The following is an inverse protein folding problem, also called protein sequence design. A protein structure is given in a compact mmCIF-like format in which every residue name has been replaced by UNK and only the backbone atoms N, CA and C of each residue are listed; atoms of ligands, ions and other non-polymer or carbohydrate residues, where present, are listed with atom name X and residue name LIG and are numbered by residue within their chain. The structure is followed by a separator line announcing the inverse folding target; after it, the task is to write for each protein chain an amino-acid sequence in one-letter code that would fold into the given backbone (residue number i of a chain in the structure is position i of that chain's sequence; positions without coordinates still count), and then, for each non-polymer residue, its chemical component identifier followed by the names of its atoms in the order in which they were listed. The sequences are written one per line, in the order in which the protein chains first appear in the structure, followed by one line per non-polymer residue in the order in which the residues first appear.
data_IF_879023548661
#
_entry.id   IF_879023548661
#
_cell.length_a   1.000
_cell.length_b   1.000
_cell.length_c   1.000
_cell.angle_alpha   90.00
_cell.angle_beta   90.00
_cell.angle_gamma   90.00
#
_symmetry.space_group_name_H-M   'P 1'
#
loop_
_entity.id
_entity.type
_entity.pdbx_description
1 polymer ?
#
# COMPACT_ATOMS: atom_id res chain seq x y z
N UNK A 1 -29.92 6.01 37.85
CA UNK A 1 -29.51 7.27 37.68
C UNK A 1 -27.88 7.31 36.80
N UNK A 2 -28.16 8.01 36.07
CA UNK A 2 -26.40 7.39 34.68
C UNK A 2 -25.15 7.61 35.60
N UNK A 3 -25.23 8.10 37.01
CA UNK A 3 -23.97 8.01 37.66
C UNK A 3 -24.08 6.59 38.55
N UNK A 4 -25.25 5.95 38.77
CA UNK A 4 -25.22 4.35 39.11
C UNK A 4 -24.27 3.79 38.34
N UNK A 5 -24.55 4.01 37.24
CA UNK A 5 -24.13 2.97 36.00
C UNK A 5 -23.02 2.96 35.87
N UNK A 6 -22.17 4.52 36.33
CA UNK A 6 -20.91 4.22 36.27
C UNK A 6 -20.25 4.14 37.03
N UNK A 7 -20.52 4.42 38.38
CA UNK A 7 -20.23 3.74 39.81
C UNK A 7 -19.95 2.09 39.72
N UNK A 8 -20.84 1.44 38.87
CA UNK A 8 -21.56 0.25 39.02
C UNK A 8 -20.24 -0.37 38.30
N UNK A 9 -19.87 0.46 36.83
CA UNK A 9 -18.96 -0.14 35.73
C UNK A 9 -17.77 0.22 36.57
N UNK A 10 -16.92 1.50 37.18
CA UNK A 10 -16.00 1.10 38.31
C UNK A 10 -15.44 0.36 38.97
N UNK A 11 -16.94 0.20 40.24
CA UNK A 11 -16.67 -0.97 40.78
C UNK A 11 -16.03 -2.86 40.44
N UNK A 12 -16.89 -2.71 39.16
CA UNK A 12 -16.37 -4.32 38.24
C UNK A 12 -14.96 -3.87 37.61
N UNK A 13 -14.72 -2.86 37.45
CA UNK A 13 -13.20 -3.19 36.44
C UNK A 13 -12.19 -3.04 38.04
N UNK A 14 -12.37 -2.44 38.94
CA UNK A 14 -11.52 -2.25 40.48
C UNK A 14 -11.23 -3.70 40.73
N UNK A 15 -13.07 -4.13 41.37
CA UNK A 15 -12.84 -5.30 42.35
C UNK A 15 -13.17 -7.34 41.84
N UNK A 16 -13.67 -7.25 40.04
CA UNK A 16 -14.10 -8.52 39.62
C UNK A 16 -13.41 -8.87 38.44
N UNK A 17 -12.16 -7.74 37.71
CA UNK A 17 -11.26 -7.70 37.23
C UNK A 17 -12.11 -8.17 35.69
N UNK A 18 -13.42 -8.35 35.27
CA UNK A 18 -14.54 -8.33 34.54
C UNK A 18 -15.10 -6.86 33.78
N UNK A 19 -13.47 -6.42 32.84
CA UNK A 19 -14.34 -5.00 31.89
C UNK A 19 -14.83 -5.51 30.46
N UNK A 20 -15.94 -4.83 30.56
CA UNK A 20 -17.71 -5.51 30.19
C UNK A 20 -16.91 -5.16 28.87
N UNK A 21 -16.99 -5.88 27.72
CA UNK A 21 -16.74 -5.05 26.24
C UNK A 21 -17.60 -4.33 25.70
N UNK A 22 -18.23 -3.34 25.97
CA UNK A 22 -18.94 -2.47 25.36
C UNK A 22 -18.46 -2.72 23.95
N UNK A 23 -19.25 -3.73 23.13
CA UNK A 23 -19.22 -4.19 21.68
C UNK A 23 -20.23 -2.53 21.29
N UNK A 24 -19.51 -1.25 20.63
CA UNK A 24 -20.26 -0.34 20.16
C UNK A 24 -20.63 -1.43 18.54
N UNK A 25 -21.87 -1.60 18.54
CA UNK A 25 -22.92 -1.86 17.14
C UNK A 25 -22.41 -0.91 16.26
N UNK A 26 -21.57 -1.43 14.94
CA UNK A 26 -21.68 -0.12 14.15
C UNK A 26 -22.91 0.10 13.52
N UNK A 27 -23.55 1.47 13.16
CA UNK A 27 -24.82 1.53 13.04
C UNK A 27 -24.66 2.02 11.34
N UNK A 28 -24.17 2.08 10.82
CA UNK A 28 -23.51 2.95 9.53
C UNK A 28 -24.06 2.64 8.14
N UNK A 29 -24.62 1.27 8.16
CA UNK A 29 -25.13 0.64 7.38
C UNK A 29 -25.16 1.69 5.44
N UNK A 30 -25.79 2.64 5.93
CA UNK A 30 -26.31 3.46 4.50
C UNK A 30 -25.09 4.33 4.16
N UNK A 31 -25.24 4.62 5.25
CA UNK A 31 -24.08 6.10 5.37
C UNK A 31 -22.60 5.55 4.70
N UNK A 32 -22.25 4.18 4.95
CA UNK A 32 -21.14 4.00 4.40
C UNK A 32 -20.65 3.37 2.69
N UNK A 33 -22.12 3.32 2.39
CA UNK A 33 -22.00 3.93 0.74
C UNK A 33 -21.74 5.20 0.41
N UNK A 34 -22.40 5.99 0.87
CA UNK A 34 -22.26 7.84 0.61
C UNK A 34 -20.49 7.97 0.85
N UNK A 35 -20.01 7.34 2.12
CA UNK A 35 -18.21 7.77 2.90
C UNK A 35 -17.71 7.32 1.60
N UNK A 36 -17.91 5.88 0.83
CA UNK A 36 -16.93 4.84 -0.20
C UNK A 36 -17.02 6.34 -1.52
N UNK A 37 -18.29 6.40 -1.86
CA UNK A 37 -18.36 7.49 -3.02
C UNK A 37 -17.68 8.76 -2.47
N UNK A 38 -17.59 9.43 -1.72
CA UNK A 38 -17.32 10.45 -1.42
C UNK A 38 -15.36 10.37 -1.09
N UNK A 39 -15.00 9.15 -0.95
CA UNK A 39 -13.65 9.13 -0.96
C UNK A 39 -13.49 8.05 -2.16
N UNK A 40 -13.95 7.16 -3.01
CA UNK A 40 -13.94 7.62 -4.40
C UNK A 40 -13.59 8.81 -5.04
N UNK A 41 -14.59 9.85 -5.12
CA UNK A 41 -14.40 11.09 -5.74
C UNK A 41 -13.24 11.89 -5.02
N UNK A 42 -12.72 11.46 -3.72
CA UNK A 42 -11.34 12.13 -3.21
C UNK A 42 -10.46 11.65 -4.15
N UNK A 43 -10.18 10.27 -4.37
CA UNK A 43 -9.13 9.54 -5.19
C UNK A 43 -9.06 9.92 -6.61
N UNK A 44 -10.02 10.09 -7.01
CA UNK A 44 -10.03 10.49 -8.27
C UNK A 44 -9.60 12.12 -8.81
N UNK A 45 -10.45 13.18 -7.31
CA UNK A 45 -9.74 14.20 -7.33
C UNK A 45 -8.28 14.63 -7.50
N UNK A 46 -8.08 13.81 -6.52
CA UNK A 46 -5.91 13.71 -6.25
C UNK A 46 -5.60 13.22 -7.21
N UNK A 47 -5.26 11.80 -7.91
CA UNK A 47 -4.80 11.35 -8.54
C UNK A 47 -5.00 12.07 -10.21
N UNK A 48 -5.95 12.72 -10.33
CA UNK A 48 -6.27 13.66 -11.37
C UNK A 48 -6.02 14.63 -11.29
N UNK A 49 -6.22 15.47 -9.95
CA UNK A 49 -5.13 16.88 -10.06
C UNK A 49 -3.29 16.30 -10.66
N UNK A 50 -3.21 15.38 -9.60
CA UNK A 50 -1.51 14.93 -9.78
C UNK A 50 -0.90 14.65 -11.36
N UNK A 51 -2.34 13.79 -12.15
CA UNK A 51 -1.73 13.51 -13.43
C UNK A 51 -1.75 15.13 -14.07
N UNK A 52 -3.21 15.63 -14.02
CA UNK A 52 -2.46 17.10 -15.08
C UNK A 52 -1.94 18.27 -14.23
N UNK A 53 -1.21 17.58 -13.52
CA UNK A 53 -0.09 19.00 -13.23
C UNK A 53 0.94 18.32 -13.63
N UNK A 54 1.51 17.04 -13.87
CA UNK A 54 2.66 16.51 -14.54
C UNK A 54 2.32 16.62 -15.68
N UNK A 55 1.10 16.69 -16.42
CA UNK A 55 0.92 16.67 -18.18
C UNK A 55 0.73 18.29 -18.61
N UNK A 56 0.49 19.08 -17.67
CA UNK A 56 1.07 20.20 -18.08
C UNK A 56 2.38 20.38 -17.84
N UNK A 57 3.43 20.11 -16.95
CA UNK A 57 4.84 19.41 -16.81
C UNK A 57 5.67 19.18 -18.27
N UNK A 58 4.87 18.88 -19.45
CA UNK A 58 5.06 17.81 -20.20
C UNK A 58 5.69 16.39 -20.14
N UNK A 59 5.01 15.88 -18.96
CA UNK A 59 6.04 14.21 -18.38
C UNK A 59 5.11 13.38 -19.79
N UNK A 60 6.11 12.56 -19.83
CA UNK A 60 5.44 11.36 -20.87
C UNK A 60 4.30 10.13 -19.78
N UNK A 61 3.36 9.42 -20.58
CA UNK A 61 2.95 8.30 -19.49
C UNK A 61 3.53 7.66 -17.99
N UNK A 62 4.59 7.06 -19.04
CA UNK A 62 5.79 5.87 -18.38
C UNK A 62 6.17 6.96 -17.00
N UNK A 63 6.45 7.91 -17.00
CA UNK A 63 7.15 9.29 -16.55
C UNK A 63 6.35 9.29 -15.29
N UNK A 64 4.90 9.47 -15.55
CA UNK A 64 3.81 10.02 -14.75
C UNK A 64 3.93 8.90 -13.75
N UNK A 65 3.14 7.79 -14.16
CA UNK A 65 3.60 6.25 -13.67
C UNK A 65 4.56 6.07 -12.35
N UNK A 66 5.73 6.04 -13.24
CA UNK A 66 6.97 5.72 -12.10
C UNK A 66 6.94 6.93 -11.02
N UNK A 67 6.56 8.32 -11.21
CA UNK A 67 6.30 9.28 -10.43
C UNK A 67 5.58 9.28 -9.43
N UNK A 68 4.25 8.67 -9.54
CA UNK A 68 2.89 8.42 -8.96
C UNK A 68 3.35 7.62 -8.09
N UNK A 69 3.79 6.36 -8.52
CA UNK A 69 4.74 5.32 -7.71
C UNK A 69 5.27 5.24 -6.68
N UNK A 70 6.44 5.89 -6.89
CA UNK A 70 7.29 6.63 -6.02
C UNK A 70 6.77 7.79 -4.86
N UNK A 71 6.21 8.85 -5.31
CA UNK A 71 5.27 9.81 -4.54
C UNK A 71 4.64 8.87 -3.40
N UNK A 72 3.94 7.92 -3.78
CA UNK A 72 3.67 6.74 -2.79
C UNK A 72 3.85 6.20 -2.52
N UNK A 73 4.97 5.60 -2.93
CA UNK A 73 5.89 4.77 -1.65
C UNK A 73 6.16 5.95 -0.91
N UNK A 74 7.28 6.84 -0.90
CA UNK A 74 7.67 7.88 -0.21
C UNK A 74 6.89 8.73 0.65
N UNK A 75 5.46 8.96 0.49
CA UNK A 75 4.55 9.22 1.20
C UNK A 75 3.96 8.50 2.15
N UNK A 76 3.79 6.77 1.91
CA UNK A 76 3.96 5.97 2.91
C UNK A 76 4.96 5.58 4.11
N UNK A 77 5.91 6.03 3.65
CA UNK A 77 6.66 5.77 4.56
C UNK A 77 7.23 7.01 5.29
N UNK A 78 7.03 8.37 4.88
CA UNK A 78 6.96 9.59 5.65
C UNK A 78 6.25 9.28 6.61
N UNK A 79 4.68 8.76 5.96
CA UNK A 79 3.52 8.98 7.43
C UNK A 79 4.05 7.77 8.47
N UNK A 80 4.93 6.56 7.55
CA UNK A 80 4.88 5.41 8.79
C UNK A 80 6.00 5.87 9.79
N UNK A 81 6.92 6.58 9.28
CA UNK A 81 8.38 7.38 10.23
C UNK A 81 7.44 8.50 10.88
N UNK A 82 6.91 9.20 10.82
CA UNK A 82 5.86 10.33 11.64
C UNK A 82 5.13 9.89 12.35
N UNK A 83 4.32 8.55 11.92
CA UNK A 83 3.62 8.07 12.72
C UNK A 83 4.18 7.32 14.41
N UNK A 84 5.21 6.91 13.82
CA UNK A 84 6.03 5.99 14.98
C UNK A 84 6.87 6.98 15.98
N UNK A 85 7.20 8.05 15.47
CA UNK A 85 7.50 9.57 16.44
C UNK A 85 6.32 10.02 17.84
N UNK A 86 5.23 10.11 16.82
CA UNK A 86 4.39 10.80 17.13
C UNK A 86 3.72 10.02 18.50
N UNK A 87 3.68 8.92 18.31
CA UNK A 87 2.94 8.14 19.36
C UNK A 87 3.07 8.46 20.54
N UNK A 88 4.77 9.27 20.76
CA UNK A 88 4.88 9.80 22.74
C UNK A 88 4.70 11.11 22.56
N UNK A 89 3.88 12.10 21.54
CA UNK A 89 4.03 13.86 21.93
C UNK A 89 2.29 13.84 22.00
N UNK A 90 1.96 14.60 22.87
CA UNK A 90 0.56 15.34 23.11
C UNK A 90 0.50 16.34 22.03
N UNK A 91 -0.36 15.66 21.02
CA UNK A 91 -0.29 16.91 19.77
C UNK A 91 -1.39 17.93 19.99
N UNK A 92 -0.53 19.13 19.70
CA UNK A 92 -1.51 20.72 19.37
C UNK A 92 -2.08 20.66 18.14
N UNK A 93 -3.47 21.42 18.73
CA UNK A 93 -4.41 21.57 17.80
C UNK A 93 -3.97 22.06 16.24
N UNK A 94 -4.08 20.70 15.48
CA UNK A 94 -3.71 20.80 13.81
C UNK A 94 -4.89 22.04 13.51
N UNK A 95 -4.24 23.00 12.57
CA UNK A 95 -4.90 24.06 11.74
C UNK A 95 -5.30 23.97 10.93
N UNK A 96 -6.44 24.26 10.04
CA UNK A 96 -7.16 24.32 9.40
C UNK A 96 -6.50 23.52 7.67
N UNK A 97 -5.17 24.37 7.75
CA UNK A 97 -4.52 24.04 6.33
C UNK A 97 -3.81 21.95 6.50
N UNK A 98 -3.49 22.11 8.03
CA UNK A 98 -2.97 20.80 8.15
C UNK A 98 -3.73 19.63 7.94
N UNK A 99 -5.28 19.95 8.81
CA UNK A 99 -6.53 18.55 7.89
C UNK A 99 -6.71 18.80 6.82
N UNK A 100 -6.86 19.75 5.86
CA UNK A 100 -6.88 19.70 4.17
C UNK A 100 -5.63 19.33 3.79
N UNK A 101 -4.76 18.89 3.86
CA UNK A 101 -3.12 18.28 3.31
C UNK A 101 -3.29 17.35 4.08
N UNK A 102 -3.77 16.71 5.56
CA UNK A 102 -3.62 15.66 6.23
C UNK A 102 -4.93 14.80 5.17
N UNK A 103 -5.66 15.04 4.59
CA UNK A 103 -6.92 14.30 3.77
C UNK A 103 -6.33 14.42 2.60
N UNK A 104 -6.31 15.21 1.58
CA UNK A 104 -5.70 15.03 0.53
C UNK A 104 -4.35 13.79 0.19
N UNK A 105 -3.64 14.05 1.46
CA UNK A 105 -2.66 12.70 1.35
C UNK A 105 -2.99 11.72 1.67
N UNK A 106 -4.31 11.05 2.42
CA UNK A 106 -4.75 10.22 2.10
C UNK A 106 -4.85 8.76 1.31
N UNK A 107 -5.29 9.58 -0.04
CA UNK A 107 -5.24 8.72 -0.76
C UNK A 107 -3.74 8.19 -0.99
N UNK A 108 -2.97 9.05 -1.56
CA UNK A 108 -1.38 9.01 -2.04
C UNK A 108 -0.98 7.89 -0.60
N UNK A 109 -1.10 8.08 0.23
CA UNK A 109 -0.37 7.11 1.98
C UNK A 109 -1.08 5.88 1.47
N UNK A 110 -2.44 5.89 1.42
CA UNK A 110 -3.21 4.57 1.40
C UNK A 110 -2.59 3.66 0.24
N UNK A 111 -2.27 4.21 -1.19
CA UNK A 111 -1.80 3.44 -2.39
C UNK A 111 -0.03 2.92 -2.03
N UNK A 112 -0.08 3.82 -1.69
CA UNK A 112 2.07 3.60 -0.98
C UNK A 112 1.64 2.04 -0.11
N UNK A 113 0.70 2.12 1.24
CA UNK A 113 0.63 1.31 2.04
C UNK A 113 0.67 -0.07 1.30
N UNK A 114 -0.88 -0.19 0.16
CA UNK A 114 -1.14 -0.93 -0.25
C UNK A 114 0.05 -1.44 -1.66
N UNK A 115 0.63 -0.55 -2.48
CA UNK A 115 2.12 -0.89 -2.84
C UNK A 115 3.09 -1.74 -1.81
N UNK A 116 3.01 -0.74 -0.79
CA UNK A 116 4.19 -1.82 0.38
C UNK A 116 3.90 -2.98 0.79
N UNK A 117 2.93 -3.21 0.90
CA UNK A 117 2.22 -4.50 1.21
C UNK A 117 2.08 -5.69 0.15
N UNK A 118 1.69 -5.09 -0.46
CA UNK A 118 1.78 -6.19 -2.26
C UNK A 118 3.06 -6.46 -2.49
N UNK A 119 4.25 -5.19 -2.87
CA UNK A 119 5.90 -6.21 -2.97
C UNK A 119 6.42 -6.39 -1.89
N UNK A 120 5.90 -6.41 -0.59
CA UNK A 120 6.28 -7.36 0.90
C UNK A 120 5.31 -9.05 0.61
N UNK A 121 4.27 -9.12 0.24
CA UNK A 121 3.64 -10.40 -0.22
C UNK A 121 4.15 -11.42 -1.11
N UNK A 122 4.21 -10.55 -2.69
CA UNK A 122 5.03 -11.04 -3.79
C UNK A 122 6.83 -11.00 -3.32
N UNK A 123 7.06 -11.97 -2.94
CA UNK A 123 8.88 -11.82 -2.38
C UNK A 123 9.34 -11.35 -3.77
N UNK A 124 8.93 -9.68 -4.27
CA UNK A 124 9.44 -9.24 -5.56
C UNK A 124 11.03 -9.41 -5.69
N UNK A 125 11.62 -8.75 -4.71
CA UNK A 125 13.27 -9.64 -4.40
C UNK A 125 13.02 -11.11 -5.24
N UNK A 126 12.68 -12.69 -4.90
CA UNK A 126 12.55 -13.68 -5.82
C UNK A 126 12.25 -13.44 -7.22
N UNK A 127 10.91 -12.60 -7.46
CA UNK A 127 10.73 -12.86 -8.97
C UNK A 127 11.74 -12.05 -9.79
N UNK A 128 12.48 -10.98 -9.45
CA UNK A 128 13.32 -10.46 -9.93
C UNK A 128 14.67 -10.97 -10.24
N UNK A 129 15.02 -12.01 -8.84
CA UNK A 129 15.88 -12.89 -9.00
C UNK A 129 15.98 -13.81 -10.45
N UNK A 130 14.34 -14.68 -9.74
CA UNK A 130 14.22 -15.70 -11.03
C UNK A 130 13.78 -15.19 -12.45
N UNK A 131 13.68 -13.78 -12.92
CA UNK A 131 13.69 -13.22 -14.35
C UNK A 131 15.03 -13.03 -14.51
N UNK A 132 16.23 -12.67 -13.85
CA UNK A 132 17.72 -12.31 -14.31
C UNK A 132 17.80 -13.63 -14.11
N UNK A 133 17.82 -14.51 -13.64
CA UNK A 133 18.94 -15.51 -13.69
C UNK A 133 18.21 -16.65 -13.90
N UNK A 134 17.09 -17.00 -14.02
CA UNK A 134 15.99 -18.49 -14.37
C UNK A 134 15.74 -18.18 -16.00
N UNK A 135 15.39 -17.10 -16.48
CA UNK A 135 15.18 -16.61 -17.38
C UNK A 135 16.35 -16.71 -18.61
N UNK A 136 17.44 -16.32 -18.34
CA UNK A 136 18.42 -16.40 -19.77
C UNK A 136 18.87 -17.45 -18.92
N UNK A 137 19.24 -17.96 -17.82
CA UNK A 137 19.79 -19.35 -17.66
C UNK A 137 18.64 -20.38 -18.28
N UNK A 138 17.72 -20.56 -18.64
CA UNK A 138 16.78 -21.64 -19.50
C UNK A 138 17.00 -21.00 -20.74
N UNK A 139 17.57 -20.29 -21.37
CA UNK A 139 17.66 -19.94 -23.02
C UNK A 139 18.56 -20.55 -23.34
N UNK A 140 20.12 -20.52 -22.47
CA UNK A 140 21.42 -20.94 -22.08
C UNK A 140 21.59 -22.56 -22.67
N UNK A 141 20.47 -23.16 -21.78
CA UNK A 141 20.49 -24.38 -21.79
C UNK A 141 19.54 -25.30 -22.75
N UNK A 142 18.66 -24.49 -23.56
CA UNK A 142 17.98 -24.66 -24.67
C UNK A 142 18.78 -24.47 -26.16
N UNK A 143 19.66 -23.34 -26.00
CA UNK A 143 20.72 -23.30 -26.80
C UNK A 143 21.68 -24.38 -26.54
N UNK A 144 22.09 -24.79 -25.90
CA UNK A 144 22.98 -25.76 -25.30
C UNK A 144 22.65 -27.37 -26.05
N UNK A 145 21.63 -27.17 -25.89
CA UNK A 145 20.72 -28.60 -26.04
C UNK A 145 20.41 -28.85 -27.63
N UNK A 146 19.77 -27.65 -28.19
CA UNK A 146 19.70 -27.59 -29.88
C UNK A 146 21.67 -27.72 -30.53
N UNK A 147 22.55 -27.38 -30.03
CA UNK A 147 24.30 -27.41 -30.09
C UNK A 147 24.44 -28.60 -29.80
N UNK A 148 23.82 -29.51 -28.73
CA UNK A 148 24.40 -30.86 -28.94
C UNK A 148 24.08 -31.82 -29.86
N UNK A 149 22.21 -31.06 -30.12
CA UNK A 149 21.90 -31.68 -31.03
C UNK A 149 22.32 -32.37 -32.60
N UNK A 150 23.02 -30.60 -32.99
CA UNK A 150 23.42 -29.96 -34.22
C UNK A 150 24.77 -31.03 -34.09
N UNK A 151 25.39 -31.53 -33.14
CA UNK A 151 26.49 -32.36 -32.89
C UNK A 151 26.66 -33.75 -33.73
N UNK A 152 24.94 -34.21 -32.84
CA UNK A 152 24.77 -35.51 -33.03
C UNK A 152 24.86 -35.94 -34.47
N UNK A 153 23.83 -35.19 -35.38
CA UNK A 153 23.33 -35.07 -36.58
C UNK A 153 24.42 -35.09 -37.51
N UNK A 154 25.45 -34.16 -37.13
CA UNK A 154 26.69 -34.58 -38.04
C UNK A 154 27.92 -35.60 -38.06
N UNK A 155 27.64 -36.10 -36.76
CA UNK A 155 28.76 -37.55 -36.28
C UNK A 155 27.54 -38.26 -37.07
N UNK A 156 26.65 -38.29 -37.10
CA UNK A 156 25.43 -39.25 -38.05
C UNK A 156 26.00 -39.30 -39.63
N UNK A 157 25.91 -38.15 -40.29
CA UNK A 157 26.58 -38.16 -41.32
C UNK A 157 27.61 -38.76 -41.86
N UNK A 158 28.71 -38.51 -41.28
CA UNK A 158 30.01 -39.15 -41.25
C UNK A 158 30.01 -40.79 -41.16
N UNK A 159 28.98 -41.57 -40.84
CA UNK A 159 29.31 -42.98 -40.93
C UNK A 159 28.43 -43.70 -41.77
#
# INVERSE_FOLDING_TARGET
SNTESILGGIHGILYEGRARTIRIRNTYTRLTFAFGLLYLALVIFVFGALIGILELFGFNPISIILFLFFLALVSYFAFRIRYQAQRWKVVENQGTGALLASVLAIPVVRTGRWLSRTFSSINVFVIILDFIIETPFKRLLNFSNQFLYYLKEKAEEMR
#
